data_IF_996486579394
#
_entry.id   IF_996486579394
#
_cell.length_a   1.000
_cell.length_b   1.000
_cell.length_c   1.000
_cell.angle_alpha   90.00
_cell.angle_beta   90.00
_cell.angle_gamma   90.00
#
_symmetry.space_group_name_H-M   'P 1'
#
loop_
_entity.id
_entity.type
_entity.pdbx_description
1 polymer ?
#
# COMPACT_ATOMS: atom_id res chain seq x y z
N UNK A 1 16.80 26.01 6.49
CA UNK A 1 15.58 25.33 6.21
C UNK A 1 14.81 25.82 7.20
N UNK A 2 13.44 26.37 7.60
CA UNK A 2 12.65 26.72 8.24
C UNK A 2 11.87 25.57 9.07
N UNK A 3 11.62 25.38 9.92
CA UNK A 3 10.70 24.19 10.38
C UNK A 3 8.73 24.69 9.83
N UNK A 4 8.51 23.91 9.32
CA UNK A 4 7.08 24.01 9.36
C UNK A 4 6.44 22.91 9.94
N UNK A 5 5.18 23.22 10.47
CA UNK A 5 4.44 22.47 11.25
C UNK A 5 2.88 22.24 10.41
N UNK A 6 2.26 20.90 10.11
CA UNK A 6 1.70 20.86 9.87
C UNK A 6 0.02 20.34 10.73
N UNK A 7 -0.65 20.97 10.76
CA UNK A 7 -2.28 20.92 11.92
C UNK A 7 -3.20 20.71 10.92
N UNK A 8 -3.52 18.97 11.09
CA UNK A 8 -5.00 18.52 10.53
C UNK A 8 -5.87 19.17 11.51
N UNK A 9 -6.55 20.35 10.42
CA UNK A 9 -8.19 20.51 10.96
C UNK A 9 -9.46 20.33 10.47
N UNK A 10 -8.89 19.30 10.48
CA UNK A 10 -10.27 18.02 9.60
C UNK A 10 -11.26 17.62 10.82
N UNK A 11 -12.51 16.74 10.35
CA UNK A 11 -12.78 15.83 10.95
C UNK A 11 -11.97 14.89 11.87
N UNK A 12 -12.19 14.45 13.19
CA UNK A 12 -11.24 13.14 13.72
C UNK A 12 -10.81 12.35 12.83
N UNK A 13 -9.41 12.05 12.63
CA UNK A 13 -9.23 10.67 11.38
C UNK A 13 -9.29 9.64 11.62
N UNK A 14 -10.36 9.18 10.90
CA UNK A 14 -11.02 7.71 11.14
C UNK A 14 -10.19 6.67 11.96
N UNK A 15 -10.11 6.33 13.17
CA UNK A 15 -9.82 5.86 13.81
C UNK A 15 -8.84 4.20 12.92
N UNK A 16 -7.64 4.16 12.35
CA UNK A 16 -7.21 3.47 11.47
C UNK A 16 -7.10 2.03 12.69
N UNK A 17 -8.46 1.20 12.53
CA UNK A 17 -8.53 -0.52 13.02
C UNK A 17 -7.50 -1.55 12.38
N UNK A 18 -7.12 -2.47 12.47
CA UNK A 18 -6.29 -3.82 12.32
C UNK A 18 -6.95 -3.92 10.82
N UNK A 19 -8.38 -3.83 10.17
CA UNK A 19 -8.70 -4.53 9.70
C UNK A 19 -8.28 -3.75 8.18
N UNK A 20 -8.97 -2.21 8.21
CA UNK A 20 -9.05 -1.12 7.41
C UNK A 20 -7.31 -1.23 7.13
N UNK A 21 -6.19 -0.97 8.64
CA UNK A 21 -5.00 -1.08 8.03
C UNK A 21 -4.24 -2.07 7.27
N UNK A 22 -5.02 -3.38 7.77
CA UNK A 22 -4.82 -4.62 6.36
C UNK A 22 -4.95 -4.09 4.83
N UNK A 23 -6.04 -4.00 4.70
CA UNK A 23 -6.59 -3.70 3.46
C UNK A 23 -6.01 -2.22 2.72
N UNK A 24 -5.62 -1.59 3.34
CA UNK A 24 -4.76 -0.10 2.95
C UNK A 24 -3.55 -0.52 2.49
N UNK A 25 -2.58 -1.64 3.34
CA UNK A 25 -1.91 -2.16 2.75
C UNK A 25 -1.55 -2.98 1.71
N UNK A 26 -2.91 -3.83 1.59
CA UNK A 26 -3.16 -4.91 0.69
C UNK A 26 -3.03 -4.28 -0.61
N UNK A 27 -4.50 -2.91 -0.66
CA UNK A 27 -4.08 -2.00 -2.06
C UNK A 27 -2.65 -1.56 -1.94
N UNK A 28 -1.86 -0.76 -1.43
CA UNK A 28 -0.83 0.13 -1.63
C UNK A 28 0.24 -1.07 -2.10
N UNK A 29 0.23 -2.26 -1.82
CA UNK A 29 1.28 -3.33 -2.19
C UNK A 29 0.63 -3.98 -4.09
N UNK A 30 -0.84 -4.04 -4.33
CA UNK A 30 -1.31 -3.93 -5.16
C UNK A 30 -0.81 -2.84 -6.48
N UNK A 31 -1.06 -1.46 -6.14
CA UNK A 31 -0.69 -0.63 -6.51
C UNK A 31 0.78 -0.55 -6.98
N UNK A 32 1.75 -0.88 -6.11
CA UNK A 32 3.25 -1.01 -6.48
C UNK A 32 3.43 -1.76 -7.29
N UNK A 33 2.91 -3.10 -7.45
CA UNK A 33 2.89 -4.22 -8.22
C UNK A 33 2.63 -3.90 -9.64
N UNK A 34 1.63 -3.45 -9.87
CA UNK A 34 0.97 -2.49 -11.20
C UNK A 34 1.75 -1.49 -11.78
N UNK A 35 2.51 -0.96 -10.78
CA UNK A 35 3.45 -0.03 -10.98
C UNK A 35 4.53 -0.56 -12.05
N UNK A 36 5.18 -1.51 -11.61
CA UNK A 36 6.27 -2.27 -11.67
C UNK A 36 6.10 -2.95 -12.54
N UNK A 37 5.07 -3.45 -13.15
CA UNK A 37 4.78 -4.21 -14.32
C UNK A 37 4.54 -3.10 -15.65
N UNK A 38 3.96 -1.99 -15.52
CA UNK A 38 3.57 -1.24 -16.42
C UNK A 38 4.87 -0.81 -16.80
N UNK A 39 5.94 -0.24 -16.27
CA UNK A 39 7.71 -0.08 -16.08
C UNK A 39 8.26 -1.29 -16.74
N UNK A 40 7.91 -2.26 -16.85
CA UNK A 40 8.66 -3.40 -17.53
C UNK A 40 9.88 -3.96 -16.12
N UNK A 41 9.70 -3.43 -14.96
CA UNK A 41 10.69 -4.09 -14.30
C UNK A 41 9.94 -5.47 -13.51
N UNK A 42 8.96 -5.47 -13.81
CA UNK A 42 8.93 -7.09 -13.33
C UNK A 42 8.16 -7.46 -14.73
N UNK A 43 7.44 -8.41 -14.94
CA UNK A 43 6.96 -9.89 -16.04
C UNK A 43 5.94 -9.84 -15.00
N UNK A 44 4.86 -10.16 -15.95
CA UNK A 44 3.32 -10.74 -15.33
C UNK A 44 3.32 -11.96 -14.64
N UNK A 45 4.47 -12.69 -15.10
CA UNK A 45 4.54 -13.91 -13.97
C UNK A 45 4.94 -13.34 -12.84
N UNK A 46 6.34 -13.05 -12.75
CA UNK A 46 6.59 -12.25 -11.20
C UNK A 46 5.76 -11.36 -10.72
N UNK A 47 4.52 -10.62 -11.49
CA UNK A 47 4.05 -9.79 -10.55
C UNK A 47 3.04 -10.74 -9.63
N UNK A 48 2.61 -12.01 -10.34
CA UNK A 48 1.77 -12.60 -10.07
C UNK A 48 1.90 -13.84 -9.17
N UNK A 49 3.37 -13.86 -9.46
CA UNK A 49 3.86 -14.97 -7.98
C UNK A 49 4.47 -14.12 -6.83
N UNK A 50 4.27 -12.58 -6.77
CA UNK A 50 4.64 -12.16 -5.60
C UNK A 50 3.27 -11.45 -4.78
N UNK A 51 2.59 -11.54 -5.91
CA UNK A 51 1.04 -11.48 -5.07
C UNK A 51 0.54 -12.13 -4.69
N UNK A 52 0.83 -13.66 -4.99
CA UNK A 52 0.69 -14.87 -3.87
C UNK A 52 1.04 -14.85 -2.49
N UNK A 53 2.73 -14.30 -2.65
CA UNK A 53 2.89 -14.06 -1.43
C UNK A 53 2.90 -13.06 -0.89
N UNK A 54 2.06 -12.06 -0.97
CA UNK A 54 1.41 -10.66 -0.41
C UNK A 54 0.36 -11.19 0.27
N UNK A 55 -0.15 -12.11 -0.73
CA UNK A 55 -1.70 -12.38 -0.27
C UNK A 55 -1.49 -13.03 1.27
N UNK A 56 -0.76 -13.92 0.77
CA UNK A 56 -0.58 -15.45 1.90
C UNK A 56 0.17 -14.85 3.65
N UNK A 57 0.47 -14.13 3.11
CA UNK A 57 1.11 -13.45 4.86
C UNK A 57 0.41 -12.80 5.33
N UNK A 58 -1.10 -12.36 5.10
CA UNK A 58 -2.11 -11.75 6.21
C UNK A 58 -2.08 -12.56 7.30
N UNK A 59 -1.96 -11.98 8.83
CA UNK A 59 -1.94 -13.27 9.56
C UNK A 59 -3.37 -12.85 10.33
#
# INVERSE_FOLDING_TARGET
MKHRDFIYIGEPAPKIDKTLHKEFLLNVQKAMLLSLEERKLLTKKQAECVFDKVTIKSP
#
